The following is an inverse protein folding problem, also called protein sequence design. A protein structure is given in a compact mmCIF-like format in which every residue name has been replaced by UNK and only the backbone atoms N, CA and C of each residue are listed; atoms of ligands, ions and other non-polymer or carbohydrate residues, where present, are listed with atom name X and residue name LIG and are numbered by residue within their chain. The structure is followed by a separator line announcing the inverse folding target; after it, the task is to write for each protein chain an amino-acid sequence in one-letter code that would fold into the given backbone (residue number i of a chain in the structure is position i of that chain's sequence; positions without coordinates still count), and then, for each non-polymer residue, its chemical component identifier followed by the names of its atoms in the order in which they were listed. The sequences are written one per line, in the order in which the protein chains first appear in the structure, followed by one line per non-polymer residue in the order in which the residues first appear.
data_IF_414796815258
#
_entry.id   IF_414796815258
#
_cell.length_a   1.000
_cell.length_b   1.000
_cell.length_c   1.000
_cell.angle_alpha   90.00
_cell.angle_beta   90.00
_cell.angle_gamma   90.00
#
_symmetry.space_group_name_H-M   'P 1'
#
loop_
_entity.id
_entity.type
_entity.pdbx_description
1 polymer ?
#
# COMPACT_ATOMS: atom_id res chain seq x y z
N UNK A 1 -19.17 3.93 2.06
CA UNK A 1 -18.93 5.04 1.95
C UNK A 1 -17.81 4.60 3.24
N UNK A 2 -16.53 5.05 3.10
CA UNK A 2 -15.56 4.42 4.33
C UNK A 2 -16.03 5.82 5.20
N UNK A 3 -15.94 5.81 6.70
CA UNK A 3 -16.26 6.73 7.99
C UNK A 3 -15.44 6.24 8.75
N UNK A 4 -15.16 7.58 9.90
CA UNK A 4 -14.24 7.59 11.14
C UNK A 4 -15.06 5.97 12.25
N UNK A 5 -16.30 5.94 11.91
CA UNK A 5 -16.54 4.88 12.58
C UNK A 5 -16.05 3.35 12.29
N UNK A 6 -15.35 3.30 10.88
CA UNK A 6 -14.58 1.88 10.57
C UNK A 6 -13.32 1.86 11.37
N UNK A 7 -12.93 2.50 12.18
CA UNK A 7 -11.98 2.60 13.25
C UNK A 7 -11.89 1.39 13.88
N UNK A 8 -11.15 0.33 14.18
CA UNK A 8 -11.33 -0.29 14.75
C UNK A 8 -9.96 -0.53 16.10
N UNK A 9 -9.92 -1.01 17.46
CA UNK A 9 -9.43 -0.81 18.74
C UNK A 9 -8.64 -1.99 17.97
N UNK A 10 -7.10 -1.61 17.63
CA UNK A 10 -6.06 -3.20 17.85
C UNK A 10 -5.14 -2.28 18.61
N UNK A 11 -4.88 -4.26 19.19
CA UNK A 11 -3.68 -4.24 20.07
C UNK A 11 -2.62 -4.02 19.23
N UNK A 12 -2.26 -2.83 19.58
CA UNK A 12 -0.67 -2.74 18.98
C UNK A 12 0.84 -2.85 20.29
N UNK A 13 2.10 -3.33 20.00
CA UNK A 13 2.84 -2.82 21.10
C UNK A 13 3.14 -1.38 20.97
N UNK A 14 4.01 -0.88 22.02
CA UNK A 14 3.99 0.22 22.97
C UNK A 14 4.45 1.55 21.27
N UNK A 15 5.90 1.09 20.87
CA UNK A 15 6.34 1.96 19.78
C UNK A 15 5.77 1.78 18.48
N UNK A 16 4.77 1.00 18.04
CA UNK A 16 3.60 1.34 16.98
C UNK A 16 3.04 2.16 16.98
N UNK A 17 2.81 3.27 15.84
CA UNK A 17 1.57 3.89 15.72
C UNK A 17 0.55 3.46 14.29
N UNK A 18 -0.51 3.68 14.80
CA UNK A 18 -1.39 3.59 13.89
C UNK A 18 -2.14 4.66 13.47
N UNK A 19 -1.96 4.51 11.79
CA UNK A 19 -2.41 5.86 11.15
C UNK A 19 -3.36 5.22 10.50
N UNK A 20 -5.33 5.97 10.63
CA UNK A 20 -6.32 5.73 9.58
C UNK A 20 -6.59 6.67 8.90
N UNK A 21 -6.31 6.01 7.60
CA UNK A 21 -6.28 6.89 6.47
C UNK A 21 -7.82 6.64 6.02
N UNK A 22 -8.87 7.84 6.28
CA UNK A 22 -10.07 7.99 5.66
C UNK A 22 -10.17 8.00 4.00
N UNK A 23 -10.74 7.39 3.11
CA UNK A 23 -10.82 7.82 1.47
C UNK A 23 -11.99 7.53 1.51
N UNK A 24 -13.06 8.65 1.37
CA UNK A 24 -14.36 8.08 0.90
C UNK A 24 -13.80 7.70 -0.82
N UNK A 25 -13.30 7.86 -1.89
CA UNK A 25 -13.61 8.00 -2.66
C UNK A 25 -12.24 7.32 -3.61
N UNK A 26 -12.49 5.84 -3.73
CA UNK A 26 -10.90 4.76 -3.81
C UNK A 26 -10.73 4.92 -5.34
N UNK A 27 -11.77 5.86 -6.43
CA UNK A 27 -11.32 5.65 -7.97
C UNK A 27 -10.68 7.45 -7.64
N UNK A 28 -10.07 8.38 -7.17
CA UNK A 28 -9.68 9.14 -7.55
C UNK A 28 -8.09 8.84 -7.81
N UNK A 29 -7.81 9.88 -8.69
CA UNK A 29 -6.16 9.79 -8.93
C UNK A 29 -5.56 10.21 -7.76
N UNK A 30 -5.74 10.55 -6.85
CA UNK A 30 -5.10 10.85 -5.45
C UNK A 30 -4.73 9.80 -4.67
N UNK A 31 -3.94 9.64 -4.63
CA UNK A 31 -2.79 8.06 -3.24
C UNK A 31 -2.43 8.78 -1.99
N UNK A 32 -3.67 9.03 -1.18
CA UNK A 32 -4.35 9.48 0.16
C UNK A 32 -2.79 8.60 1.18
N UNK A 33 -3.07 7.12 0.52
CA UNK A 33 -2.23 6.16 1.61
C UNK A 33 -0.73 6.14 0.98
N UNK A 34 -0.17 6.69 0.10
CA UNK A 34 0.94 7.57 -0.14
C UNK A 34 1.69 8.79 0.45
N UNK A 35 0.63 9.94 0.22
CA UNK A 35 0.69 11.36 1.42
C UNK A 35 0.89 11.05 2.58
N UNK A 36 -0.30 10.23 3.09
CA UNK A 36 0.04 9.73 4.37
C UNK A 36 1.88 9.22 4.64
N UNK A 37 2.04 8.20 4.26
CA UNK A 37 3.15 7.09 3.85
C UNK A 37 4.74 8.60 3.83
N UNK A 38 4.51 9.59 3.02
CA UNK A 38 5.06 10.08 2.95
C UNK A 38 5.57 11.23 3.82
N UNK A 39 4.32 11.44 4.59
CA UNK A 39 4.57 12.54 5.83
C UNK A 39 4.88 12.23 7.10
N UNK A 40 5.18 10.53 7.23
CA UNK A 40 5.67 10.02 8.25
C UNK A 40 6.84 10.22 8.43
N UNK A 41 7.69 10.40 9.65
CA UNK A 41 8.86 10.40 10.01
C UNK A 41 9.84 9.51 9.53
N UNK A 42 11.00 9.45 8.95
CA UNK A 42 11.55 8.27 8.44
C UNK A 42 12.85 7.73 9.29
N UNK A 43 12.45 7.04 10.04
CA UNK A 43 13.42 6.27 10.99
C UNK A 43 14.97 5.92 10.56
N UNK A 44 15.64 5.86 11.47
CA UNK A 44 16.87 5.26 11.12
C UNK A 44 16.92 3.73 10.91
N UNK A 45 17.88 2.93 10.51
CA UNK A 45 18.32 1.60 10.37
C UNK A 45 17.61 0.92 8.85
N UNK A 46 16.89 -0.08 8.89
CA UNK A 46 16.70 -1.10 7.82
C UNK A 46 15.56 -1.50 7.71
N UNK A 47 14.18 -0.69 7.45
CA UNK A 47 13.03 -0.81 8.05
C UNK A 47 12.45 -1.85 7.03
N UNK A 48 11.11 -3.02 7.64
CA UNK A 48 10.70 -4.12 6.60
C UNK A 48 8.95 -3.36 6.48
N UNK A 49 9.18 -3.33 5.12
CA UNK A 49 7.57 -2.83 4.58
C UNK A 49 6.89 -3.83 3.80
N UNK A 50 5.39 -3.62 4.26
CA UNK A 50 4.25 -5.11 3.91
C UNK A 50 3.37 -3.88 3.96
N UNK A 51 2.89 -4.20 2.27
CA UNK A 51 1.83 -3.88 1.70
C UNK A 51 0.82 -4.28 1.41
N UNK A 52 -0.79 -4.33 1.21
CA UNK A 52 -1.48 -5.17 0.78
C UNK A 52 -2.61 -3.91 0.33
N UNK A 53 -3.03 -3.72 -0.62
CA UNK A 53 -3.84 -2.56 -1.07
C UNK A 53 -4.70 -2.69 -2.58
N UNK A 54 -5.48 -1.60 -2.96
CA UNK A 54 -5.71 -1.62 -4.36
C UNK A 54 -4.95 -1.59 -4.92
N UNK A 55 -5.16 -2.06 -6.45
CA UNK A 55 -3.79 -2.21 -7.60
C UNK A 55 -2.94 -0.56 -7.57
N UNK A 56 -3.54 0.41 -8.02
CA UNK A 56 -3.30 1.81 -8.19
C UNK A 56 -2.17 2.17 -7.07
N UNK A 57 -2.93 1.90 -5.78
CA UNK A 57 -2.39 2.58 -4.78
C UNK A 57 -1.24 1.84 -3.96
N UNK A 58 -1.08 0.48 -4.83
CA UNK A 58 -0.16 -0.94 -4.48
C UNK A 58 1.13 -0.19 -5.77
N UNK A 59 0.86 0.35 -6.99
CA UNK A 59 1.79 0.55 -7.72
C UNK A 59 2.68 1.59 -7.29
N UNK A 60 1.76 2.61 -6.58
CA UNK A 60 2.61 4.18 -6.40
C UNK A 60 3.62 3.87 -4.89
N UNK A 61 2.75 2.97 -4.11
CA UNK A 61 3.68 2.44 -2.69
C UNK A 61 4.73 1.80 -3.43
N UNK A 62 5.09 1.01 -4.29
CA UNK A 62 6.14 0.29 -4.64
C UNK A 62 6.96 0.91 -5.40
N UNK A 63 6.87 1.98 -6.22
CA UNK A 63 7.50 3.03 -6.72
C UNK A 63 7.77 3.60 -5.71
N UNK A 64 7.31 4.06 -4.91
CA UNK A 64 7.99 4.80 -3.87
C UNK A 64 8.87 4.04 -2.94
N UNK A 65 8.61 2.89 -2.47
CA UNK A 65 9.77 2.25 -1.78
C UNK A 65 10.71 1.27 -2.07
N UNK A 66 10.42 1.13 -3.77
CA UNK A 66 11.86 0.18 -4.05
C UNK A 66 12.35 1.66 -5.07
N UNK A 67 12.47 2.43 -5.50
CA UNK A 67 12.74 3.30 -6.30
C UNK A 67 13.47 4.60 -5.36
N UNK A 68 12.41 5.22 -4.86
CA UNK A 68 12.72 6.21 -3.65
C UNK A 68 13.36 6.16 -2.63
N UNK A 69 13.28 5.32 -2.09
CA UNK A 69 13.84 4.70 -0.83
C UNK A 69 14.38 3.38 -0.97
N UNK A 70 15.01 2.88 -1.96
CA UNK A 70 15.78 1.71 -2.66
C UNK A 70 15.75 0.92 -1.91
N UNK A 71 14.68 0.40 -1.17
CA UNK A 71 14.26 -0.99 0.31
C UNK A 71 14.93 -2.34 -0.96
N UNK A 72 15.16 -2.99 -0.14
CA UNK A 72 15.80 -4.24 -0.39
C UNK A 72 14.44 -5.11 -1.00
N UNK A 73 14.51 -5.89 -2.22
CA UNK A 73 13.01 -6.65 -2.03
C UNK A 73 12.90 -7.83 -1.00
N UNK A 74 14.32 -8.30 0.03
CA UNK A 74 13.70 -9.31 0.86
C UNK A 74 13.29 -8.24 1.80
N UNK A 75 13.00 -6.96 2.45
CA UNK A 75 12.81 -6.03 2.95
C UNK A 75 11.27 -5.54 2.58
N UNK A 76 10.75 -5.66 1.45
CA UNK A 76 9.98 -5.29 0.90
C UNK A 76 8.74 -6.21 0.24
N UNK A 77 7.81 -6.14 0.68
CA UNK A 77 6.47 -7.27 0.37
C UNK A 77 5.36 -6.23 -0.05
N UNK A 78 4.88 -6.49 -1.02
CA UNK A 78 3.63 -5.18 -1.99
C UNK A 78 2.62 -5.77 -2.88
N UNK A 79 1.83 -6.07 -2.54
CA UNK A 79 0.46 -7.76 -3.38
C UNK A 79 -0.79 -6.18 -3.58
N UNK A 80 -0.96 -6.30 -4.45
CA UNK A 80 -2.39 -5.84 -4.98
C UNK A 80 -3.68 -6.99 -4.25
N UNK A 81 -4.74 -6.50 -3.33
CA UNK A 81 -5.78 -7.80 -2.92
C UNK A 81 -7.09 -7.10 -3.89
N UNK A 82 -6.93 -6.04 -4.59
CA UNK A 82 -8.57 -6.39 -5.18
C UNK A 82 -7.88 -4.83 -6.52
N UNK A 83 -9.08 -4.55 -7.45
CA UNK A 83 -9.01 -3.12 -8.34
C UNK A 83 -10.26 -2.78 -8.44
N UNK A 84 -10.30 -1.33 -8.39
CA UNK A 84 -11.33 -0.82 -9.20
C UNK A 84 -12.05 -1.12 -10.41
N UNK A 85 -13.43 -0.97 -10.63
CA UNK A 85 -13.97 -1.77 -11.58
C UNK A 85 -13.30 -2.99 -12.22
N UNK A 86 -13.09 -3.68 -11.37
CA UNK A 86 -12.91 -5.23 -11.64
C UNK A 86 -13.42 -5.98 -11.37
N UNK A 87 -13.62 -7.09 -11.61
CA UNK A 87 -14.01 -8.78 -11.19
C UNK A 87 -12.73 -9.26 -10.53
N UNK A 88 -12.67 -10.13 -9.50
CA UNK A 88 -11.93 -10.96 -8.99
C UNK A 88 -10.93 -11.88 -10.21
N UNK A 89 -11.23 -12.15 -10.94
CA UNK A 89 -11.34 -13.07 -12.40
C UNK A 89 -9.88 -12.31 -12.81
N UNK A 90 -10.72 -11.11 -13.29
CA UNK A 90 -9.98 -9.91 -13.93
C UNK A 90 -8.58 -9.11 -13.63
N UNK A 91 -8.90 -9.13 -11.98
CA UNK A 91 -7.57 -8.96 -11.04
C UNK A 91 -7.01 -9.72 -10.66
N UNK A 92 -6.78 -11.23 -10.64
CA UNK A 92 -5.97 -12.43 -10.92
C UNK A 92 -4.99 -11.98 -11.87
N UNK A 93 -5.75 -11.65 -13.38
CA UNK A 93 -5.11 -11.27 -14.80
C UNK A 93 -3.86 -10.51 -14.41
N UNK A 94 -4.65 -9.62 -14.13
CA UNK A 94 -3.75 -8.13 -13.88
C UNK A 94 -2.66 -8.49 -12.98
N UNK A 95 -3.17 -9.03 -12.23
CA UNK A 95 -1.79 -9.22 -10.69
C UNK A 95 -0.61 -10.35 -11.58
N UNK A 96 -0.78 -10.86 -12.22
CA UNK A 96 -0.68 -11.91 -12.28
C UNK A 96 0.67 -11.60 -13.62
N UNK A 97 0.15 -10.66 -14.62
CA UNK A 97 0.78 -9.62 -15.31
C UNK A 97 1.75 -8.43 -14.55
N UNK A 98 1.89 -8.18 -14.15
CA UNK A 98 2.62 -6.92 -12.93
C UNK A 98 3.37 -7.57 -12.68
N UNK A 99 3.34 -9.29 -11.52
CA UNK A 99 4.30 -9.47 -11.12
C UNK A 99 5.22 -9.80 -12.31
N UNK A 100 5.07 -10.57 -13.26
CA UNK A 100 5.59 -10.66 -14.54
C UNK A 100 6.40 -9.25 -15.02
N UNK A 101 5.86 -8.83 -14.78
CA UNK A 101 6.82 -7.45 -15.84
C UNK A 101 7.99 -6.66 -14.31
N UNK A 102 7.74 -7.03 -13.59
CA UNK A 102 8.54 -6.43 -11.75
C UNK A 102 9.58 -7.63 -11.67
N UNK A 103 9.99 -8.69 -12.00
CA UNK A 103 10.72 -9.88 -12.30
C UNK A 103 12.08 -9.60 -13.62
N UNK A 104 11.09 -9.02 -14.64
CA UNK A 104 11.77 -8.57 -15.80
C UNK A 104 13.06 -7.01 -15.25
#
# INVERSE_FOLDING_TARGET
MTTEADRQTLKKPENVEIHWVINAHPNADDSPLLDCVKSLNWLDGQPAVWAACEFHSMRVLRQYFKVERAIPKTHLYVSSYWKVDSTEDQHKIVKSQDAQTEDQ
#
